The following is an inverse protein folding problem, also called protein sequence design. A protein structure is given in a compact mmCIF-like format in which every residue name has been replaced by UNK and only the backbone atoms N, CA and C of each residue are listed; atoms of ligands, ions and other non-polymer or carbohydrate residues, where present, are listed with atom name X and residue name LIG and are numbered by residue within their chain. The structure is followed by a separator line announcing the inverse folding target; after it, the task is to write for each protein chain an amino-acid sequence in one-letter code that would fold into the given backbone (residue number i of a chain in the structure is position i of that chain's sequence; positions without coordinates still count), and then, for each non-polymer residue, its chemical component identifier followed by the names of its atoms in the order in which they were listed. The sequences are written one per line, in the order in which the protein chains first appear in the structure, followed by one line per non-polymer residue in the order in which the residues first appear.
data_IF_281875594891
#
_entry.id   IF_281875594891
#
_cell.length_a   1.000
_cell.length_b   1.000
_cell.length_c   1.000
_cell.angle_alpha   90.00
_cell.angle_beta   90.00
_cell.angle_gamma   90.00
#
_symmetry.space_group_name_H-M   'P 1'
#
loop_
_entity.id
_entity.type
_entity.pdbx_description
1 polymer ?
#
# COMPACT_ATOMS: atom_id res chain seq x y z
N UNK A 1 -16.01 34.65 88.05
CA UNK A 1 -16.99 33.72 87.59
C UNK A 1 -17.38 33.79 85.87
N UNK A 2 -17.17 32.82 85.43
CA UNK A 2 -18.06 31.42 85.30
C UNK A 2 -19.07 31.93 84.14
N UNK A 3 -19.40 31.68 83.03
CA UNK A 3 -19.15 30.28 82.16
C UNK A 3 -19.67 30.97 80.99
N UNK A 4 -19.87 29.95 79.59
CA UNK A 4 -18.73 29.03 79.07
C UNK A 4 -18.30 28.96 77.42
N UNK A 5 -18.02 28.79 76.89
CA UNK A 5 -17.18 28.38 75.56
C UNK A 5 -17.96 27.29 75.19
N UNK A 6 -19.19 27.73 74.08
CA UNK A 6 -20.15 26.62 73.60
C UNK A 6 -18.96 26.46 71.96
N UNK A 7 -18.51 25.29 72.38
CA UNK A 7 -17.38 24.45 71.41
C UNK A 7 -18.33 24.11 69.94
N UNK A 8 -18.50 24.50 68.97
CA UNK A 8 -19.38 23.95 67.99
C UNK A 8 -18.19 22.63 67.69
N UNK A 9 -19.08 21.12 68.07
CA UNK A 9 -18.10 20.32 67.38
C UNK A 9 -18.48 20.16 65.81
N UNK A 10 -17.40 20.40 65.18
CA UNK A 10 -17.59 20.21 63.63
C UNK A 10 -17.26 18.72 63.77
N UNK A 11 -18.43 17.61 63.07
CA UNK A 11 -18.72 16.49 62.99
C UNK A 11 -17.73 16.02 62.01
N UNK A 12 -16.82 15.39 62.54
CA UNK A 12 -15.86 14.70 61.28
C UNK A 12 -15.84 13.99 60.48
N UNK A 13 -17.27 13.11 60.72
CA UNK A 13 -18.13 12.36 59.61
C UNK A 13 -18.29 12.79 58.33
N UNK A 14 -18.74 14.33 58.47
CA UNK A 14 -19.15 14.99 56.75
C UNK A 14 -17.78 14.71 56.32
N UNK A 15 -16.66 15.00 56.26
CA UNK A 15 -15.77 15.44 55.57
C UNK A 15 -15.13 14.08 55.43
N UNK A 16 -15.25 12.77 56.73
CA UNK A 16 -15.01 11.24 55.98
C UNK A 16 -15.85 11.08 54.87
N UNK A 17 -17.25 10.78 55.33
CA UNK A 17 -18.04 10.46 53.79
C UNK A 17 -18.38 11.56 52.93
N UNK A 18 -17.40 12.44 52.99
CA UNK A 18 -17.15 13.22 51.64
C UNK A 18 -16.03 12.32 51.11
N UNK A 19 -15.06 12.37 51.37
CA UNK A 19 -14.01 11.91 50.81
C UNK A 19 -13.88 10.50 50.85
N UNK A 20 -14.83 9.87 51.29
CA UNK A 20 -14.67 8.24 51.39
C UNK A 20 -16.01 7.77 49.68
N UNK A 21 -17.24 8.79 49.68
CA UNK A 21 -17.90 9.65 48.84
C UNK A 21 -17.62 9.69 47.72
N UNK A 22 -15.91 10.56 46.91
CA UNK A 22 -14.79 10.78 46.61
C UNK A 22 -14.22 10.05 46.37
N UNK A 23 -13.54 9.14 46.95
CA UNK A 23 -12.90 7.93 46.94
C UNK A 23 -13.67 7.06 45.74
N UNK A 24 -14.58 6.69 46.12
CA UNK A 24 -15.60 5.47 45.46
C UNK A 24 -15.87 5.94 44.53
N UNK A 25 -16.70 7.90 43.84
CA UNK A 25 -16.04 8.05 42.44
C UNK A 25 -15.27 7.93 41.45
N UNK A 26 -14.35 8.28 42.17
CA UNK A 26 -12.92 8.50 41.63
C UNK A 26 -12.36 6.71 41.06
N UNK A 27 -12.72 6.08 42.07
CA UNK A 27 -12.36 4.28 41.34
C UNK A 27 -12.95 3.91 40.53
N UNK A 28 -14.44 4.48 39.95
CA UNK A 28 -15.10 4.16 38.75
C UNK A 28 -14.95 5.11 38.03
N UNK A 29 -14.48 6.06 37.92
CA UNK A 29 -13.73 6.99 36.68
C UNK A 29 -12.37 6.08 36.38
N UNK A 30 -11.69 5.78 37.07
CA UNK A 30 -10.38 5.31 36.92
C UNK A 30 -10.77 3.64 36.16
N UNK A 31 -11.73 2.72 36.72
CA UNK A 31 -11.73 1.62 36.13
C UNK A 31 -12.10 1.86 34.88
N UNK A 32 -13.42 2.56 34.59
CA UNK A 32 -14.51 3.29 33.31
C UNK A 32 -13.32 3.75 32.42
N UNK A 33 -12.51 4.44 32.61
CA UNK A 33 -12.03 5.08 31.72
C UNK A 33 -11.12 4.18 31.15
N UNK A 34 -10.19 3.62 32.41
CA UNK A 34 -9.10 2.30 31.92
C UNK A 34 -9.86 1.58 30.92
N UNK A 35 -10.83 0.91 30.92
CA UNK A 35 -11.46 -0.22 30.14
C UNK A 35 -11.64 0.46 28.72
N UNK A 36 -12.52 1.67 28.76
CA UNK A 36 -12.29 2.37 27.44
C UNK A 36 -11.22 2.99 26.49
N UNK A 37 -9.97 3.43 27.27
CA UNK A 37 -9.36 3.16 26.75
C UNK A 37 -8.04 2.25 26.06
N UNK A 38 -8.46 1.33 26.79
CA UNK A 38 -8.18 -0.16 26.51
C UNK A 38 -9.07 -0.69 25.14
N UNK A 39 -9.71 -0.85 25.24
CA UNK A 39 -10.78 -1.56 24.17
C UNK A 39 -10.39 -0.29 23.13
N UNK A 40 -10.83 1.11 22.87
CA UNK A 40 -10.42 1.82 21.51
C UNK A 40 -8.71 1.57 21.25
N UNK A 41 -8.05 1.30 22.36
CA UNK A 41 -6.77 1.28 21.70
C UNK A 41 -6.52 -0.29 21.14
N UNK A 42 -7.00 -1.41 21.85
CA UNK A 42 -7.14 -2.29 21.16
C UNK A 42 -8.01 -2.46 19.73
N UNK A 43 -8.98 -1.58 19.33
CA UNK A 43 -9.52 -1.89 18.56
C UNK A 43 -9.02 -0.86 17.17
N UNK A 44 -8.07 0.30 17.63
CA UNK A 44 -7.33 1.01 16.52
C UNK A 44 -6.72 0.40 15.54
N UNK A 45 -5.79 -0.38 15.51
CA UNK A 45 -5.41 -1.79 14.26
C UNK A 45 -6.62 -1.73 13.18
N UNK A 46 -7.84 -2.55 14.34
CA UNK A 46 -8.38 -3.24 13.15
C UNK A 46 -9.71 -1.84 12.74
N UNK A 47 -9.36 -0.69 12.63
CA UNK A 47 -9.99 -0.02 11.96
C UNK A 47 -10.28 0.49 10.73
N UNK A 48 -10.88 0.88 9.97
CA UNK A 48 -10.97 0.87 8.53
C UNK A 48 -9.56 2.11 8.57
N UNK A 49 -8.83 2.21 7.52
CA UNK A 49 -8.20 3.09 6.47
C UNK A 49 -8.43 3.49 5.43
N UNK A 50 -8.51 4.71 4.86
CA UNK A 50 -8.69 5.53 3.55
C UNK A 50 -7.13 5.34 2.73
N UNK A 51 -7.28 4.31 1.34
CA UNK A 51 -5.88 4.07 0.66
C UNK A 51 -5.78 5.16 -0.37
N UNK A 52 -5.00 5.55 -0.85
CA UNK A 52 -4.58 6.78 -2.07
C UNK A 52 -4.32 5.75 -3.11
N UNK A 53 -5.20 4.91 -3.94
CA UNK A 53 -4.54 4.08 -4.92
C UNK A 53 -4.07 5.24 -6.13
N UNK A 54 -3.07 4.29 -7.31
CA UNK A 54 -2.41 4.80 -7.97
C UNK A 54 -2.19 3.80 -9.37
N UNK A 55 -2.53 4.37 -10.14
CA UNK A 55 -1.88 3.54 -11.66
C UNK A 55 -1.37 4.07 -12.31
N UNK A 56 -0.75 3.66 -13.14
CA UNK A 56 0.65 4.08 -14.47
C UNK A 56 -0.10 3.52 -15.83
N UNK A 57 -0.69 4.22 -16.69
CA UNK A 57 -1.33 4.05 -17.62
C UNK A 57 -0.30 5.06 -19.28
N UNK A 58 0.02 3.83 -20.01
CA UNK A 58 0.52 4.34 -21.01
C UNK A 58 0.01 3.47 -22.38
N UNK A 59 0.07 4.29 -23.40
CA UNK A 59 0.52 5.49 -24.11
C UNK A 59 -0.05 6.72 -23.19
N UNK A 60 0.56 8.18 -23.12
CA UNK A 60 -0.09 9.21 -22.64
C UNK A 60 -0.44 10.78 -23.74
N UNK A 61 -0.98 11.07 -23.61
CA UNK A 61 -1.22 12.25 -24.78
C UNK A 61 -1.63 11.85 -26.18
N UNK A 62 -1.66 10.78 -26.16
CA UNK A 62 -2.16 10.78 -28.06
C UNK A 62 -0.79 10.29 -28.41
N UNK A 63 -0.09 10.30 -27.40
CA UNK A 63 1.43 10.23 -28.55
C UNK A 63 2.90 8.95 -27.53
N UNK A 64 3.20 8.61 -28.96
CA UNK A 64 4.15 7.16 -28.11
C UNK A 64 5.74 8.19 -27.84
N UNK A 65 5.74 7.89 -26.65
CA UNK A 65 7.10 8.58 -26.15
C UNK A 65 7.35 7.66 -24.79
N UNK A 66 8.63 7.66 -24.50
CA UNK A 66 9.28 7.09 -22.82
C UNK A 66 8.42 8.06 -21.87
N UNK A 67 8.15 7.22 -20.49
CA UNK A 67 7.68 7.65 -19.59
C UNK A 67 8.53 7.70 -18.25
N UNK A 68 8.99 8.40 -17.83
CA UNK A 68 9.68 7.73 -16.16
C UNK A 68 8.70 7.86 -15.01
N UNK A 69 8.87 6.20 -14.62
CA UNK A 69 8.04 6.29 -13.45
C UNK A 69 8.75 5.01 -12.35
N UNK A 70 9.59 5.08 -11.88
CA UNK A 70 10.63 4.42 -10.38
C UNK A 70 9.68 4.37 -9.72
N UNK A 71 9.48 3.12 -9.39
CA UNK A 71 8.28 2.16 -8.16
C UNK A 71 9.26 2.48 -7.38
N UNK A 72 9.20 2.86 -5.58
CA UNK A 72 10.02 2.22 -4.74
C UNK A 72 10.03 0.77 -4.38
N UNK A 73 8.81 0.11 -4.30
CA UNK A 73 8.60 -1.04 -4.08
C UNK A 73 9.05 -1.46 -5.08
N UNK A 74 9.95 -1.38 -6.44
CA UNK A 74 10.49 -1.91 -7.43
C UNK A 74 8.99 -2.63 -8.33
N UNK A 75 8.81 -3.69 -8.28
CA UNK A 75 7.55 -4.46 -8.56
C UNK A 75 5.82 -4.01 -8.42
N UNK A 76 5.16 -3.81 -9.33
CA UNK A 76 3.51 -3.44 -9.09
C UNK A 76 2.71 -4.56 -8.28
N UNK A 77 1.83 -4.14 -7.87
CA UNK A 77 0.66 -5.60 -7.76
C UNK A 77 0.28 -6.26 -9.08
N UNK A 78 -0.30 -5.29 -10.20
CA UNK A 78 -0.60 -6.26 -11.13
C UNK A 78 -0.38 -5.55 -12.11
N UNK A 79 0.18 -5.87 -13.73
CA UNK A 79 0.70 -5.24 -14.57
C UNK A 79 0.30 -6.22 -15.64
N UNK A 80 -0.40 -5.27 -16.52
CA UNK A 80 -0.97 -5.69 -17.70
C UNK A 80 -0.30 -4.58 -19.15
N UNK A 81 -0.26 -5.52 -20.48
CA UNK A 81 0.14 -5.01 -21.54
C UNK A 81 -0.51 -5.45 -22.81
N UNK A 82 -0.66 -4.57 -23.72
CA UNK A 82 -1.84 -5.00 -24.72
C UNK A 82 -1.33 -4.37 -26.32
N UNK A 83 -0.39 -5.50 -26.79
CA UNK A 83 0.31 -4.57 -28.26
C UNK A 83 -0.52 -4.68 -29.24
N UNK A 84 -1.11 -4.26 -30.55
CA UNK A 84 -2.02 -4.69 -31.63
C UNK A 84 -0.82 -5.23 -32.81
N UNK A 85 -0.49 -6.75 -33.47
CA UNK A 85 0.09 -6.96 -34.22
C UNK A 85 0.62 -5.79 -35.38
N UNK A 86 -0.17 -5.02 -36.15
CA UNK A 86 -0.03 -3.46 -36.43
C UNK A 86 0.96 -2.88 -35.95
N UNK A 87 1.45 -2.86 -34.58
CA UNK A 87 2.49 -2.39 -34.31
C UNK A 87 3.71 -2.99 -34.38
N UNK A 88 3.98 -4.21 -34.85
CA UNK A 88 5.31 -4.88 -35.28
C UNK A 88 5.12 -4.99 -36.64
N UNK A 89 4.06 -4.75 -37.35
CA UNK A 89 3.87 -4.83 -38.72
C UNK A 89 4.51 -4.06 -39.16
N UNK A 90 4.76 -2.45 -38.70
CA UNK A 90 4.81 -1.06 -38.98
C UNK A 90 6.73 -0.97 -38.45
N UNK A 91 7.18 -1.82 -37.35
CA UNK A 91 8.44 -1.65 -37.17
C UNK A 91 9.28 -2.02 -38.45
N UNK A 92 10.58 -1.18 -38.50
CA UNK A 92 11.80 -1.56 -39.30
C UNK A 92 12.47 -2.97 -39.52
N UNK A 93 13.07 -3.25 -40.32
CA UNK A 93 13.23 -4.77 -40.45
C UNK A 93 14.39 -5.81 -39.49
N UNK A 94 15.29 -4.28 -38.96
CA UNK A 94 16.08 -4.15 -37.97
C UNK A 94 15.49 -4.23 -36.58
N UNK A 95 14.25 -4.34 -36.24
CA UNK A 95 13.37 -4.41 -35.29
C UNK A 95 13.58 -3.46 -33.87
N UNK A 96 13.11 -3.42 -32.79
CA UNK A 96 13.40 -2.72 -31.88
C UNK A 96 12.80 -2.88 -31.01
N UNK A 97 12.99 -1.94 -29.35
CA UNK A 97 12.08 -2.40 -28.34
C UNK A 97 10.56 -1.71 -28.38
N UNK A 98 9.62 -2.03 -28.75
CA UNK A 98 7.80 -2.24 -28.66
C UNK A 98 7.81 -1.80 -27.29
N UNK A 99 8.44 -2.58 -26.24
CA UNK A 99 7.62 -2.34 -24.76
C UNK A 99 9.21 -2.44 -23.51
N UNK A 100 9.04 -1.45 -23.41
CA UNK A 100 10.51 -2.31 -22.01
C UNK A 100 10.01 -1.52 -20.64
N UNK A 101 9.88 -2.02 -19.08
CA UNK A 101 9.67 -1.46 -17.81
C UNK A 101 10.89 -0.71 -17.39
N UNK A 102 12.19 -0.83 -18.14
CA UNK A 102 13.06 -0.48 -18.06
C UNK A 102 13.97 -0.18 -19.12
N UNK A 103 14.60 1.63 -19.53
CA UNK A 103 15.46 1.59 -20.61
C UNK A 103 16.52 -0.41 -20.80
N UNK A 104 16.27 -0.28 -22.17
CA UNK A 104 17.47 -1.73 -22.61
C UNK A 104 19.00 -1.40 -22.34
N UNK A 105 19.30 -0.27 -22.22
CA UNK A 105 20.66 -0.48 -21.89
C UNK A 105 20.95 0.09 -20.63
N UNK A 106 20.27 -0.26 -19.74
CA UNK A 106 20.32 -0.04 -18.00
C UNK A 106 21.03 -1.44 -17.87
N UNK A 107 21.76 -1.14 -16.31
CA UNK A 107 22.59 -1.95 -15.81
C UNK A 107 21.70 -3.24 -15.51
N UNK A 108 21.99 -4.48 -15.89
CA UNK A 108 20.96 -5.66 -14.80
C UNK A 108 19.85 -5.63 -15.78
N UNK A 109 19.40 -5.13 -16.95
CA UNK A 109 17.56 -4.55 -16.83
C UNK A 109 17.05 -5.64 -17.65
N UNK A 110 17.56 -6.59 -18.45
CA UNK A 110 17.37 -7.92 -18.50
C UNK A 110 17.37 -8.82 -17.60
N UNK A 111 17.41 -8.92 -16.43
CA UNK A 111 17.59 -9.30 -15.37
C UNK A 111 16.31 -8.98 -14.45
N UNK A 112 15.65 -7.99 -14.77
CA UNK A 112 14.90 -7.50 -13.32
C UNK A 112 13.46 -6.94 -14.28
N UNK A 113 13.80 -6.61 -15.27
CA UNK A 113 12.87 -5.64 -16.25
C UNK A 113 11.93 -6.67 -17.27
N UNK A 114 10.57 -6.42 -17.58
CA UNK A 114 9.85 -7.24 -18.65
C UNK A 114 10.38 -6.19 -20.11
N UNK A 115 10.42 -7.24 -21.01
CA UNK A 115 10.50 -6.51 -22.27
C UNK A 115 9.49 -6.97 -23.17
N UNK A 116 8.55 -6.46 -24.09
CA UNK A 116 8.33 -7.11 -25.25
C UNK A 116 9.40 -6.50 -26.87
N UNK A 117 10.58 -7.15 -27.70
CA UNK A 117 11.30 -7.14 -28.05
C UNK A 117 11.33 -7.51 -29.64
N UNK A 118 10.92 -6.88 -30.99
CA UNK A 118 10.86 -7.18 -32.11
C UNK A 118 12.69 -7.31 -32.79
N UNK A 119 12.63 -8.64 -33.10
CA UNK A 119 14.53 -8.76 -33.77
C UNK A 119 13.98 -8.69 -35.29
N UNK A 120 14.94 -8.73 -36.51
CA UNK A 120 14.08 -9.58 -37.92
C UNK A 120 14.08 -10.71 -38.10
N UNK A 121 13.74 -11.69 -36.86
CA UNK A 121 12.92 -13.03 -36.91
C UNK A 121 12.31 -13.45 -36.10
N UNK A 122 12.19 -12.68 -35.13
CA UNK A 122 11.18 -13.06 -33.90
C UNK A 122 10.87 -11.96 -32.96
N UNK A 123 9.80 -12.54 -32.31
CA UNK A 123 9.08 -11.25 -30.86
C UNK A 123 9.12 -12.23 -30.29
N UNK A 124 10.02 -11.46 -29.17
CA UNK A 124 10.23 -12.22 -27.72
C UNK A 124 9.80 -10.93 -26.94
N UNK A 125 8.73 -11.88 -25.74
CA UNK A 125 8.26 -11.78 -24.21
C UNK A 125 9.26 -12.13 -23.69
N UNK A 126 10.04 -11.03 -23.17
CA UNK A 126 10.93 -11.71 -22.04
C UNK A 126 10.99 -11.10 -20.19
N UNK A 127 10.94 -11.79 -18.89
CA UNK A 127 10.97 -11.37 -18.15
C UNK A 127 11.86 -11.59 -17.01
N UNK A 128 12.59 -10.87 -16.26
CA UNK A 128 13.27 -11.06 -15.05
C UNK A 128 14.55 -12.66 -16.49
N UNK A 129 15.07 -12.26 -17.08
CA UNK A 129 16.06 -13.28 -17.74
C UNK A 129 15.29 -14.47 -18.40
N UNK A 130 13.95 -14.88 -18.17
CA UNK A 130 13.86 -15.87 -18.60
C UNK A 130 12.90 -15.50 -19.94
N UNK A 131 12.83 -16.36 -21.22
CA UNK A 131 11.45 -15.90 -22.37
C UNK A 131 10.36 -16.62 -21.48
N UNK A 132 9.15 -15.58 -21.52
CA UNK A 132 8.58 -15.98 -21.43
C UNK A 132 7.13 -16.28 -22.53
N UNK A 133 7.55 -15.98 -24.14
CA UNK A 133 7.05 -16.23 -25.08
C UNK A 133 8.04 -16.19 -26.72
N UNK A 134 8.22 -16.55 -27.15
CA UNK A 134 8.81 -16.05 -28.09
C UNK A 134 8.45 -16.85 -29.72
N UNK A 135 8.22 -16.20 -30.29
CA UNK A 135 7.40 -16.34 -31.75
C UNK A 135 8.09 -15.90 -32.86
N UNK A 136 7.90 -16.61 -33.88
CA UNK A 136 8.39 -16.20 -35.51
C UNK A 136 8.17 -14.91 -35.75
N UNK A 137 9.03 -14.05 -36.24
CA UNK A 137 8.07 -12.81 -37.03
C UNK A 137 7.18 -12.71 -37.98
N UNK A 138 7.18 -13.50 -38.86
CA UNK A 138 6.14 -13.74 -39.94
C UNK A 138 5.18 -14.13 -39.40
N UNK A 139 4.90 -15.12 -38.27
CA UNK A 139 3.59 -15.49 -38.22
C UNK A 139 2.82 -14.05 -37.52
N UNK A 140 3.79 -13.67 -36.40
CA UNK A 140 3.18 -11.88 -35.79
C UNK A 140 2.65 -11.20 -36.81
N UNK A 141 3.34 -11.08 -38.36
CA UNK A 141 3.06 -9.41 -39.09
C UNK A 141 2.30 -10.13 -39.72
N UNK A 142 1.73 -11.75 -39.78
CA UNK A 142 0.60 -13.02 -40.78
C UNK A 142 -0.95 -11.86 -40.02
N UNK A 143 -1.56 -12.00 -40.97
CA UNK A 143 -3.17 -11.58 -40.62
C UNK A 143 -3.85 -12.23 -39.41
N UNK A 144 -3.66 -13.57 -39.20
CA UNK A 144 -4.21 -13.99 -37.48
C UNK A 144 -3.30 -13.54 -36.62
N UNK A 145 -2.11 -13.09 -36.57
CA UNK A 145 -2.24 -11.87 -35.48
C UNK A 145 -2.90 -10.69 -34.92
N UNK A 146 -4.00 -10.72 -33.96
CA UNK A 146 -4.72 -9.91 -33.40
C UNK A 146 -4.06 -8.93 -32.97
N UNK A 147 -3.24 -9.48 -31.50
CA UNK A 147 -2.63 -8.91 -30.46
C UNK A 147 -1.88 -9.39 -29.19
N UNK A 148 -0.79 -8.98 -29.40
CA UNK A 148 -0.21 -9.41 -27.92
C UNK A 148 -0.24 -9.18 -26.79
N UNK A 149 -0.82 -10.15 -25.57
CA UNK A 149 -1.76 -9.54 -23.95
C UNK A 149 -0.30 -9.79 -23.61
N UNK A 150 0.21 -9.20 -22.74
CA UNK A 150 0.83 -9.59 -21.48
C UNK A 150 0.19 -9.57 -19.94
N UNK A 151 -0.08 -10.58 -19.20
CA UNK A 151 -0.09 -9.84 -18.00
C UNK A 151 0.50 -10.32 -16.49
N UNK A 152 1.21 -9.68 -15.60
CA UNK A 152 1.89 -9.90 -15.09
C UNK A 152 0.99 -10.17 -13.34
N UNK A 153 0.87 -10.98 -12.77
CA UNK A 153 0.06 -10.50 -11.41
C UNK A 153 0.43 -12.16 -10.30
N UNK A 154 -0.08 -11.68 -9.40
CA UNK A 154 0.09 -12.90 -8.01
C UNK A 154 0.20 -14.10 -8.22
N UNK A 155 -0.95 -14.55 -9.94
CA UNK A 155 -0.75 -15.95 -10.77
C UNK A 155 0.32 -16.30 -11.41
N UNK A 156 0.94 -15.16 -11.41
CA UNK A 156 2.30 -15.23 -12.22
C UNK A 156 2.44 -14.36 -13.50
N UNK A 157 3.19 -14.70 -14.21
CA UNK A 157 3.53 -13.90 -15.51
C UNK A 157 3.29 -14.62 -17.03
N UNK A 158 2.40 -14.50 -18.07
CA UNK A 158 1.88 -14.90 -19.29
C UNK A 158 2.00 -14.02 -20.21
N UNK A 159 2.14 -14.47 -21.45
CA UNK A 159 1.80 -14.18 -22.98
C UNK A 159 1.10 -14.65 -23.72
N UNK A 160 0.22 -14.73 -24.41
CA UNK A 160 -0.68 -14.45 -25.47
C UNK A 160 -0.89 -13.88 -26.45
N UNK A 161 -0.52 -14.48 -27.55
CA UNK A 161 -0.55 -14.13 -28.86
C UNK A 161 -1.59 -14.58 -29.62
N UNK A 162 -2.73 -13.47 -29.54
CA UNK A 162 -4.20 -13.51 -29.88
C UNK A 162 -4.32 -13.84 -30.99
N UNK A 163 -5.08 -14.91 -31.39
CA UNK A 163 -5.02 -15.21 -33.42
C UNK A 163 -4.40 -16.44 -33.44
N UNK A 164 -3.11 -16.04 -33.09
CA UNK A 164 -2.18 -17.42 -33.04
C UNK A 164 -2.23 -18.70 -32.27
N UNK A 165 -2.00 -19.41 -33.32
CA UNK A 165 -2.01 -21.04 -32.57
C UNK A 165 -0.57 -21.76 -32.22
N UNK A 166 -0.82 -22.74 -31.24
CA UNK A 166 0.85 -23.55 -31.52
C UNK A 166 -0.10 -24.79 -32.47
N UNK A 167 1.35 -25.99 -32.55
CA UNK A 167 1.30 -26.60 -33.51
C UNK A 167 0.07 -27.89 -32.99
N UNK A 168 -0.44 -27.70 -32.10
CA UNK A 168 -1.06 -28.75 -31.50
C UNK A 168 -3.12 -27.97 -32.13
N UNK A 169 -2.83 -26.57 -32.15
CA UNK A 169 -4.39 -26.33 -32.37
C UNK A 169 -4.80 -25.39 -31.53
N UNK A 170 -3.76 -25.17 -30.29
CA UNK A 170 -4.32 -24.57 -28.96
C UNK A 170 -4.14 -22.82 -29.35
N UNK A 171 -4.37 -22.19 -28.45
CA UNK A 171 -4.13 -20.70 -28.20
C UNK A 171 -3.16 -20.77 -27.92
N UNK A 172 -1.86 -20.15 -28.82
CA UNK A 172 -0.56 -19.47 -28.70
C UNK A 172 -0.63 -18.81 -27.23
N UNK A 173 -0.40 -19.36 -26.12
CA UNK A 173 -0.18 -18.73 -24.53
C UNK A 173 0.87 -19.73 -23.94
N UNK A 174 1.99 -19.12 -23.34
CA UNK A 174 2.88 -18.91 -22.63
C UNK A 174 3.02 -18.57 -21.32
N UNK A 175 3.99 -19.02 -19.95
CA UNK A 175 4.35 -18.65 -19.28
C UNK A 175 4.16 -19.40 -17.47
N UNK A 176 4.64 -18.65 -16.41
CA UNK A 176 5.17 -18.87 -15.23
C UNK A 176 4.20 -18.36 -14.26
N UNK A 177 3.47 -19.40 -13.32
CA UNK A 177 2.62 -19.10 -12.30
C UNK A 177 3.62 -19.16 -11.24
N UNK A 178 4.67 -18.20 -11.09
CA UNK A 178 5.56 -17.59 -10.18
C UNK A 178 5.07 -16.31 -9.65
N UNK A 179 4.61 -15.69 -8.48
CA UNK A 179 4.28 -14.28 -8.05
C UNK A 179 5.53 -13.21 -8.26
N UNK A 180 6.89 -14.22 -8.12
CA UNK A 180 8.07 -13.52 -7.91
C UNK A 180 8.68 -13.12 -9.42
N UNK A 181 7.99 -13.56 -10.44
CA UNK A 181 8.53 -12.72 -11.93
C UNK A 181 7.45 -11.55 -12.22
N UNK A 182 7.15 -11.07 -11.04
CA UNK A 182 6.66 -9.72 -11.59
C UNK A 182 8.14 -8.29 -11.70
N UNK A 183 7.65 -8.01 -13.46
CA UNK A 183 8.93 -7.28 -13.33
C UNK A 183 9.03 -5.79 -12.75
N UNK A 184 10.26 -5.53 -12.42
CA UNK A 184 10.64 -3.97 -11.64
C UNK A 184 10.58 -3.00 -12.74
N UNK A 185 9.68 -2.03 -12.32
CA UNK A 185 9.07 -0.52 -13.25
C UNK A 185 9.83 0.52 -12.62
N UNK A 186 11.03 1.28 -13.77
CA UNK A 186 11.59 1.63 -13.89
C UNK A 186 10.65 3.36 -14.70
N UNK A 187 9.75 3.13 -15.35
CA UNK A 187 9.22 3.45 -16.61
C UNK A 187 8.63 2.72 -17.51
N UNK A 188 7.95 3.09 -18.42
CA UNK A 188 7.82 2.48 -19.73
C UNK A 188 7.93 3.23 -20.84
N UNK A 189 9.34 2.46 -21.38
CA UNK A 189 10.26 2.57 -22.19
C UNK A 189 10.06 1.73 -23.59
N UNK A 190 10.32 2.95 -24.97
CA UNK A 190 9.99 2.15 -26.33
C UNK A 190 10.40 2.83 -27.22
N UNK A 191 11.18 2.08 -28.29
CA UNK A 191 11.96 2.73 -29.31
C UNK A 191 10.26 3.35 -30.75
N UNK A 192 9.08 3.33 -30.40
CA UNK A 192 8.14 3.57 -31.23
C UNK A 192 8.10 5.00 -30.92
N UNK A 193 8.14 5.76 -32.21
CA UNK A 193 7.75 7.15 -32.16
C UNK A 193 6.12 7.86 -32.94
N UNK A 194 5.91 8.84 -32.83
CA UNK A 194 4.79 9.28 -33.29
C UNK A 194 3.46 9.16 -32.30
N UNK A 195 2.22 9.54 -33.86
CA UNK A 195 0.97 9.18 -32.50
C UNK A 195 0.89 7.52 -31.93
N UNK A 196 0.03 7.93 -30.87
CA UNK A 196 -0.09 6.31 -30.38
C UNK A 196 -1.31 5.05 -31.16
N UNK A 197 -1.15 4.28 -31.54
CA UNK A 197 -2.08 3.30 -31.81
C UNK A 197 -2.70 2.76 -31.01
N UNK A 198 -4.55 2.79 -32.05
CA UNK A 198 -5.78 2.13 -30.89
C UNK A 198 -5.32 0.55 -30.83
N UNK A 199 -5.86 0.35 -29.17
CA UNK A 199 -5.10 -1.12 -28.53
C UNK A 199 -4.03 -1.25 -28.44
N UNK A 200 -3.11 -0.28 -28.36
CA UNK A 200 -1.94 -0.31 -27.49
C UNK A 200 -1.88 0.45 -26.04
N UNK A 201 -1.97 -0.67 -25.07
CA UNK A 201 -2.06 -0.32 -23.91
C UNK A 201 -1.46 -0.48 -22.68
N UNK A 202 -0.86 -0.35 -22.17
CA UNK A 202 0.05 -0.56 -20.62
C UNK A 202 -0.60 -0.32 -19.28
N UNK A 203 -1.14 -0.36 -18.51
CA UNK A 203 -1.66 -0.61 -16.96
C UNK A 203 -0.96 -1.06 -16.03
N UNK A 204 -0.46 -0.33 -15.14
CA UNK A 204 0.04 -1.12 -13.51
C UNK A 204 -0.47 -0.47 -12.99
N UNK A 205 -0.89 -1.40 -11.86
CA UNK A 205 -1.17 -0.87 -10.28
C UNK A 205 -0.62 -0.76 -9.27
N UNK A 206 -0.21 0.25 -9.22
CA UNK A 206 1.33 0.79 -8.14
C UNK A 206 0.68 0.13 -6.76
N UNK A 207 1.73 -0.49 -5.73
CA UNK A 207 1.70 -0.77 -4.79
C UNK A 207 1.28 0.36 -3.50
N UNK A 208 0.57 0.86 -3.31
CA UNK A 208 0.63 2.34 -2.84
C UNK A 208 -0.23 1.42 -1.08
N UNK A 209 -0.02 0.82 -0.67
CA UNK A 209 -0.59 -0.19 0.82
C UNK A 209 -0.29 0.63 1.50
N UNK A 210 1.03 1.20 1.96
CA UNK A 210 1.40 2.36 2.88
C UNK A 210 1.04 3.96 2.80
N UNK A 211 0.61 4.13 1.50
CA UNK A 211 0.30 5.71 1.47
C UNK A 211 -1.60 5.82 1.56
N UNK A 212 -1.55 5.27 2.72
CA UNK A 212 -3.43 6.11 4.12
C UNK A 212 -3.49 6.88 4.65
N UNK A 213 -4.62 7.29 4.94
CA UNK A 213 -4.89 8.01 6.12
C UNK A 213 -5.78 7.36 6.61
N UNK A 214 -6.19 8.04 8.42
CA UNK A 214 -7.21 7.23 9.39
C UNK A 214 -8.65 8.04 8.79
N UNK A 215 -9.92 6.93 8.89
CA UNK A 215 -11.01 7.35 8.59
C UNK A 215 -11.47 8.10 10.09
N UNK A 216 -12.31 9.12 9.53
CA UNK A 216 -13.15 9.85 10.99
C UNK A 216 -13.46 8.84 12.05
N UNK A 217 -13.78 7.85 11.96
CA UNK A 217 -14.19 6.28 13.14
C UNK A 217 -12.76 6.21 14.09
N UNK A 218 -11.42 5.87 12.98
CA UNK A 218 -10.27 5.33 13.31
C UNK A 218 -9.70 6.71 13.79
N UNK A 219 -10.00 8.23 13.69
CA UNK A 219 -9.39 9.37 14.10
C UNK A 219 -10.03 9.58 15.47
N UNK A 220 -11.20 9.38 15.66
CA UNK A 220 -12.52 9.79 16.92
C UNK A 220 -12.09 8.44 18.15
N UNK A 221 -11.33 7.22 17.60
CA UNK A 221 -10.77 6.15 18.37
C UNK A 221 -9.81 6.29 19.39
N UNK A 222 -8.72 6.78 18.37
CA UNK A 222 -7.54 7.20 18.48
C UNK A 222 -7.62 8.13 19.73
N UNK A 223 -8.12 9.37 19.19
CA UNK A 223 -8.36 10.56 20.59
C UNK A 223 -9.20 9.87 21.34
N UNK A 224 -10.42 9.02 21.61
CA UNK A 224 -10.80 8.92 22.97
C UNK A 224 -10.03 7.72 23.46
N UNK A 225 -9.21 6.96 22.69
CA UNK A 225 -8.34 6.20 23.80
C UNK A 225 -7.11 7.11 24.33
N UNK A 226 -6.67 8.21 23.89
CA UNK A 226 -5.82 8.88 24.76
C UNK A 226 -6.33 9.64 25.97
N UNK A 227 -7.68 10.36 25.69
CA UNK A 227 -8.30 11.02 26.91
C UNK A 227 -8.92 10.14 27.81
N UNK A 228 -9.44 8.98 27.42
CA UNK A 228 -9.54 7.94 28.30
C UNK A 228 -8.42 7.70 28.90
N UNK A 229 -7.47 6.84 28.57
CA UNK A 229 -6.23 6.74 28.77
C UNK A 229 -5.61 8.40 29.97
N UNK A 230 -5.70 9.75 29.64
CA UNK A 230 -5.28 10.99 30.60
C UNK A 230 -6.27 10.80 31.90
N UNK A 231 -7.27 10.63 31.43
CA UNK A 231 -8.79 10.69 32.66
C UNK A 231 -8.09 8.84 33.64
N UNK A 232 -7.59 7.63 33.04
CA UNK A 232 -7.65 7.05 34.15
C UNK A 232 -6.29 7.45 34.58
N UNK A 233 -5.38 8.15 33.85
CA UNK A 233 -4.31 8.80 34.75
C UNK A 233 -4.37 9.21 36.27
N UNK A 234 -5.27 10.54 35.38
CA UNK A 234 -5.41 11.44 36.56
C UNK A 234 -6.07 11.14 37.87
N UNK A 235 -7.36 10.09 37.64
CA UNK A 235 -8.05 9.38 38.86
C UNK A 235 -7.04 8.82 39.62
N UNK A 236 -6.71 7.84 38.62
CA UNK A 236 -5.44 6.66 39.43
C UNK A 236 -4.50 7.68 40.08
N UNK A 237 -3.75 9.02 39.52
CA UNK A 237 -2.98 9.73 40.53
C UNK A 237 -3.99 10.42 41.70
N UNK A 238 -4.43 11.08 41.33
CA UNK A 238 -5.94 11.16 42.75
C UNK A 238 -6.46 9.95 43.92
N UNK A 239 -6.29 8.75 43.31
CA UNK A 239 -6.43 7.78 44.41
C UNK A 239 -5.04 7.64 44.91
N UNK A 240 -3.80 7.69 44.41
CA UNK A 240 -2.44 7.46 45.23
C UNK A 240 -2.55 8.70 46.08
N UNK A 241 -2.88 9.93 45.92
CA UNK A 241 -3.01 11.12 47.07
C UNK A 241 -3.37 10.66 48.75
N UNK A 242 -3.99 9.54 48.20
CA UNK A 242 -4.99 9.19 49.57
C UNK A 242 -4.06 8.71 50.57
N UNK A 243 -3.08 7.84 50.43
CA UNK A 243 -2.09 7.16 51.10
C UNK A 243 -1.27 8.10 52.18
N UNK A 244 -1.80 9.60 51.35
CA UNK A 244 -0.59 10.26 52.59
C UNK A 244 0.56 10.64 52.30
N UNK A 245 1.58 10.40 51.32
CA UNK A 245 2.68 10.48 51.13
C UNK A 245 2.57 11.46 49.85
N UNK A 246 1.93 12.52 50.08
CA UNK A 246 1.65 13.12 48.84
C UNK A 246 2.66 14.55 48.86
N UNK A 247 3.75 14.94 48.29
CA UNK A 247 3.69 15.54 47.26
C UNK A 247 5.78 15.00 46.40
N UNK A 248 5.41 14.99 45.18
CA UNK A 248 6.79 15.24 44.66
C UNK A 248 7.62 16.39 44.91
N UNK A 249 7.30 17.68 45.66
CA UNK A 249 8.07 18.56 46.04
C UNK A 249 9.07 17.71 47.89
N UNK A 250 8.16 17.12 48.53
CA UNK A 250 8.41 16.13 49.59
C UNK A 250 10.19 15.11 49.47
N UNK A 251 10.17 14.80 48.04
CA UNK A 251 11.21 14.21 47.16
C UNK A 251 12.64 15.15 46.73
N UNK A 252 12.34 16.49 46.41
CA UNK A 252 12.93 17.41 46.05
C UNK A 252 13.64 18.33 47.10
N UNK A 253 12.86 17.88 48.31
CA UNK A 253 13.21 19.18 49.73
C UNK A 253 13.60 18.18 50.90
N UNK A 254 13.79 16.67 50.68
CA UNK A 254 14.86 15.98 51.46
C UNK A 254 16.54 16.51 51.09
N UNK A 255 17.03 16.91 52.10
CA UNK A 255 18.35 16.99 52.60
C UNK A 255 19.29 15.65 52.56
#
# INVERSE_FOLDING_TARGET
MTQCASRRKSTPNRAILGDFASARGTRWVATIAGLIGFVLSVATPLLPVVQTTAMLDWPQRGQLGSVTAPLISLTPVDFTATVPCDVVRAMPPAGGVVLGTAPKQGKDANLQALFVVVSAQRVDVTDRNVVILSVPREQVTSPQCQRIEVTSTHAGTFANFVGLKDPSGAPLRSGFPDPNLRPQIVGVFTDLTGPAPPGLAVSATIDTRFSTRPTTLKLLAIIGAIVATVVALIALWRLDQLDGRGSIAQLLLRP
#
